data_IF_476206036932
#
_entry.id   IF_476206036932
#
_cell.length_a   1.000
_cell.length_b   1.000
_cell.length_c   1.000
_cell.angle_alpha   90.00
_cell.angle_beta   90.00
_cell.angle_gamma   90.00
#
_symmetry.space_group_name_H-M   'P 1'
#
loop_
_entity.id
_entity.type
_entity.pdbx_description
1 polymer ?
#
# COMPACT_ATOMS: atom_id res chain seq x y z
N UNK A 1 7.59 21.61 -6.54
CA UNK A 1 7.71 21.01 -7.31
C UNK A 1 6.39 19.69 -7.18
N UNK A 2 5.35 20.22 -7.95
CA UNK A 2 4.25 18.92 -7.34
C UNK A 2 4.82 17.16 -8.28
N UNK A 3 5.55 16.75 -6.91
CA UNK A 3 5.70 15.50 -7.94
C UNK A 3 4.19 14.49 -7.71
N UNK A 4 4.10 14.47 -9.16
CA UNK A 4 3.06 13.40 -9.25
C UNK A 4 2.95 12.28 -8.94
N UNK A 5 2.28 12.19 -8.01
CA UNK A 5 2.38 10.80 -7.15
C UNK A 5 1.08 9.71 -7.84
N UNK A 6 1.23 8.82 -8.25
CA UNK A 6 0.16 7.95 -8.94
C UNK A 6 0.03 6.43 -7.93
N UNK A 7 -1.47 5.75 -7.74
CA UNK A 7 -1.48 4.86 -7.00
C UNK A 7 -0.86 3.57 -7.87
N UNK A 8 -0.19 2.78 -7.15
CA UNK A 8 0.96 1.81 -7.51
C UNK A 8 0.18 0.70 -6.95
N UNK A 9 -0.26 0.67 -5.59
CA UNK A 9 -0.81 -0.76 -5.15
C UNK A 9 -2.28 -0.72 -3.93
N UNK A 10 -3.35 -1.69 -4.02
CA UNK A 10 -4.18 -1.49 -3.21
C UNK A 10 -4.60 -2.67 -2.28
N UNK A 11 -4.16 -2.67 -1.62
CA UNK A 11 -4.80 -4.28 -1.06
C UNK A 11 -6.03 -3.82 0.48
N UNK A 12 -6.47 -5.03 1.31
CA UNK A 12 -7.23 -5.09 2.26
C UNK A 12 -6.64 -5.81 3.09
N UNK A 13 -6.75 -5.67 4.12
CA UNK A 13 -6.06 -6.25 5.40
C UNK A 13 -6.59 -7.65 6.22
N UNK A 14 -6.58 -8.97 6.80
CA UNK A 14 -7.33 -10.09 7.44
C UNK A 14 -8.52 -9.09 8.30
N UNK A 15 -9.53 -10.04 8.72
CA UNK A 15 -10.69 -9.17 9.48
C UNK A 15 -10.11 -8.95 11.35
N UNK A 16 -10.11 -7.90 11.59
CA UNK A 16 -10.20 -6.85 12.48
C UNK A 16 -8.36 -6.85 12.97
N UNK A 17 -8.05 -6.82 11.53
CA UNK A 17 -6.34 -6.18 11.54
C UNK A 17 -6.66 -4.87 10.99
N UNK A 18 -5.54 -4.24 11.09
CA UNK A 18 -5.96 -2.50 10.54
C UNK A 18 -4.12 -2.12 10.68
N UNK A 19 -3.93 -0.92 9.99
CA UNK A 19 -2.41 -0.71 9.55
C UNK A 19 -2.66 0.98 10.06
N UNK A 20 -2.01 2.01 10.92
CA UNK A 20 -2.08 3.12 11.16
C UNK A 20 -1.24 3.75 9.92
N UNK A 21 -1.64 5.19 9.67
CA UNK A 21 -1.03 5.53 8.42
C UNK A 21 0.16 6.15 8.64
N UNK A 22 0.82 6.33 10.12
CA UNK A 22 2.29 6.69 10.20
C UNK A 22 3.22 4.97 9.78
N UNK A 23 2.41 3.75 10.46
CA UNK A 23 2.99 2.75 9.91
C UNK A 23 3.14 2.08 8.96
N UNK A 24 1.84 2.59 7.94
CA UNK A 24 1.59 2.34 6.92
C UNK A 24 2.65 2.78 6.08
N UNK A 25 2.78 4.12 5.82
CA UNK A 25 4.20 5.17 5.41
C UNK A 25 5.12 4.98 5.45
N UNK A 26 5.77 4.34 7.08
CA UNK A 26 7.27 4.00 6.85
C UNK A 26 7.18 2.52 6.54
N UNK A 27 6.16 1.60 6.35
CA UNK A 27 5.97 0.59 5.73
C UNK A 27 6.28 0.22 4.06
N UNK A 28 5.49 1.42 3.57
CA UNK A 28 5.98 1.83 2.07
C UNK A 28 7.15 2.63 1.44
N UNK A 29 7.00 3.38 2.39
CA UNK A 29 8.73 3.91 2.39
C UNK A 29 10.41 3.03 2.38
N UNK A 30 9.82 2.15 2.98
CA UNK A 30 11.01 1.10 2.68
C UNK A 30 10.57 -0.07 2.02
N UNK A 31 9.53 -0.18 1.33
CA UNK A 31 9.05 -1.43 0.23
C UNK A 31 9.50 -0.50 -1.15
N UNK A 32 9.20 0.82 -1.24
CA UNK A 32 9.39 1.43 -2.59
C UNK A 32 10.76 2.36 -2.55
N UNK A 33 11.52 2.43 -1.86
CA UNK A 33 12.66 3.04 -1.64
C UNK A 33 13.08 4.51 -1.49
N UNK A 34 11.88 5.11 -1.71
CA UNK A 34 11.96 6.54 -1.85
C UNK A 34 10.98 7.21 -0.13
N UNK A 35 10.79 8.19 -0.32
CA UNK A 35 10.44 8.92 0.90
C UNK A 35 9.37 9.86 -0.39
N UNK A 36 9.53 9.82 -1.18
CA UNK A 36 8.00 10.82 -2.25
C UNK A 36 6.90 9.77 -2.34
N UNK A 37 6.34 9.84 -0.68
CA UNK A 37 5.07 8.69 -1.01
C UNK A 37 3.37 9.00 -0.61
N UNK A 38 2.97 8.37 -0.89
CA UNK A 38 1.55 9.06 -0.27
C UNK A 38 0.90 7.37 -0.07
N UNK A 39 0.44 7.75 1.21
CA UNK A 39 -0.80 6.33 1.60
C UNK A 39 -2.12 7.07 1.85
N UNK A 40 -3.16 6.31 1.83
CA UNK A 40 -4.78 6.41 2.19
C UNK A 40 -5.39 5.44 2.58
N UNK A 41 -6.12 5.66 3.53
CA UNK A 41 -7.09 4.62 3.79
C UNK A 41 -8.87 5.04 3.76
N UNK A 42 -9.68 4.23 2.41
CA UNK A 42 -11.16 4.10 2.70
C UNK A 42 -11.77 3.16 3.24
N UNK A 43 -12.65 3.97 4.03
CA UNK A 43 -13.77 2.49 4.25
C UNK A 43 -14.75 2.62 2.97
N UNK A 44 -14.82 0.44 3.48
CA UNK A 44 -16.19 0.62 2.71
C UNK A 44 -17.05 1.13 3.05
N UNK A 45 -17.70 1.50 1.46
CA UNK A 45 -19.09 2.03 0.96
C UNK A 45 -19.89 0.79 1.64
N UNK A 46 -21.05 1.85 2.59
CA UNK A 46 -22.56 0.59 2.50
C UNK A 46 -23.11 -0.49 1.81
N UNK A 47 -22.73 -1.48 2.29
CA UNK A 47 -22.80 -2.74 0.98
C UNK A 47 -21.37 -2.87 0.77
N UNK A 48 -20.40 -2.90 0.73
CA UNK A 48 -19.34 -3.65 0.19
C UNK A 48 -18.84 -4.39 1.00
N UNK A 49 -17.50 -5.35 1.02
CA UNK A 49 -16.48 -6.04 2.09
C UNK A 49 -16.36 -5.07 3.05
N UNK A 50 -17.08 -5.61 4.73
CA UNK A 50 -16.58 -5.31 5.57
C UNK A 50 -15.06 -4.76 5.77
N UNK A 51 -14.01 -4.28 4.72
CA UNK A 51 -12.32 -3.94 5.09
C UNK A 51 -12.12 -2.56 4.16
N UNK A 52 -11.65 -1.88 5.32
CA UNK A 52 -10.88 -0.64 4.75
C UNK A 52 -9.74 -0.94 3.47
N UNK A 53 -9.94 -0.32 2.63
CA UNK A 53 -9.18 -0.43 1.46
C UNK A 53 -7.73 0.71 1.15
N UNK A 54 -6.70 -0.03 1.60
CA UNK A 54 -5.83 0.60 1.64
C UNK A 54 -5.10 1.20 0.61
N UNK A 55 -4.63 2.13 0.04
CA UNK A 55 -3.91 2.69 -1.45
C UNK A 55 -2.47 3.29 -1.23
N UNK A 56 -1.77 2.59 -1.96
CA UNK A 56 -0.21 3.48 -1.92
C UNK A 56 0.18 4.02 -3.33
N UNK A 57 0.92 5.26 -3.06
CA UNK A 57 0.98 6.18 -4.06
C UNK A 57 2.49 6.26 -3.95
N UNK A 58 3.22 6.76 -4.81
CA UNK A 58 4.76 6.89 -5.43
C UNK A 58 4.63 7.69 -6.60
N UNK A 59 5.67 8.01 -7.52
CA UNK A 59 5.74 8.92 -8.30
C UNK A 59 5.96 7.79 -9.37
N UNK A 60 5.26 8.10 -10.50
CA UNK A 60 5.29 7.77 -11.60
C UNK A 60 6.47 6.43 -12.26
N UNK A 61 7.71 7.42 -12.07
CA UNK A 61 8.88 6.27 -12.62
C UNK A 61 9.81 5.93 -10.91
N UNK A 62 8.58 5.11 -10.75
CA UNK A 62 8.98 4.15 -9.28
C UNK A 62 10.30 2.62 -10.23
N UNK A 63 10.63 2.51 -9.70
CA UNK A 63 11.92 1.32 -10.04
C UNK A 63 11.04 0.04 -10.02
N UNK A 64 11.29 -1.35 -11.02
CA UNK A 64 10.48 -2.00 -10.64
C UNK A 64 9.63 -2.91 -9.97
N UNK A 65 8.65 -2.61 -10.38
CA UNK A 65 7.14 -2.65 -9.58
C UNK A 65 7.13 -4.41 -8.95
N UNK A 66 7.63 -5.24 -9.72
CA UNK A 66 7.92 -6.64 -9.51
C UNK A 66 8.55 -6.89 -7.97
N UNK A 67 9.72 -6.08 -8.10
CA UNK A 67 10.89 -6.55 -6.91
C UNK A 67 9.61 -5.34 -5.79
N UNK A 68 9.33 -4.62 -6.10
CA UNK A 68 8.67 -3.14 -4.75
C UNK A 68 7.83 -3.89 -4.37
N UNK A 69 6.77 -5.26 -5.54
CA UNK A 69 5.32 -5.48 -4.93
C UNK A 69 6.31 -7.03 -3.85
N UNK A 70 7.07 -7.84 -4.46
CA UNK A 70 7.52 -8.92 -3.34
C UNK A 70 8.11 -8.52 -2.44
N UNK A 71 9.19 -7.05 -1.86
CA UNK A 71 9.36 -6.54 -0.75
C UNK A 71 7.87 -6.16 -0.13
N UNK A 72 7.39 -5.34 -0.62
CA UNK A 72 5.85 -5.37 0.42
C UNK A 72 5.15 -6.22 1.09
N UNK A 73 5.25 -7.29 -0.01
CA UNK A 73 4.30 -8.67 0.60
C UNK A 73 5.09 -9.48 1.66
N UNK A 74 6.65 -8.92 1.35
CA UNK A 74 7.06 -10.03 2.36
C UNK A 74 7.10 -8.87 3.95
N UNK A 75 7.11 -7.84 3.76
CA UNK A 75 7.05 -6.73 5.03
C UNK A 75 5.92 -6.90 5.82
N UNK A 76 4.50 -6.97 5.25
CA UNK A 76 3.26 -7.39 4.96
C UNK A 76 3.47 -8.69 6.33
N UNK A 77 3.68 -9.39 5.97
CA UNK A 77 3.58 -10.62 6.33
C UNK A 77 4.33 -11.23 7.38
N UNK A 78 6.12 -10.05 7.50
CA UNK A 78 6.84 -10.26 8.53
C UNK A 78 5.82 -9.14 9.98
N UNK A 79 5.21 -8.35 9.68
CA UNK A 79 4.28 -7.68 10.29
C UNK A 79 3.32 -8.04 10.68
N UNK A 80 2.99 -9.57 10.57
CA UNK A 80 1.31 -10.50 10.40
C UNK A 80 0.79 -10.01 10.41
N UNK A 81 0.40 -9.17 9.00
CA UNK A 81 -0.62 -7.93 8.38
C UNK A 81 -0.75 -9.03 7.13
N UNK A 82 -2.42 -9.89 6.88
CA UNK A 82 -2.93 -10.51 6.08
C UNK A 82 -3.30 -9.78 5.08
N UNK A 83 -2.55 -9.73 4.23
CA UNK A 83 -2.67 -8.48 3.10
C UNK A 83 -3.35 -9.25 1.76
N UNK A 84 -3.82 -8.71 1.05
CA UNK A 84 -4.33 -9.31 -0.40
C UNK A 84 -3.90 -7.80 -0.92
N UNK A 85 -3.27 -8.11 -1.40
CA UNK A 85 -2.56 -7.12 -2.48
C UNK A 85 -2.49 -7.35 -4.39
N UNK A 86 -2.77 -6.11 -4.58
CA UNK A 86 -3.29 -5.72 -6.22
C UNK A 86 -2.85 -4.44 -6.63
N UNK A 87 -1.79 -4.76 -7.76
CA UNK A 87 -1.10 -3.58 -8.69
C UNK A 87 -1.74 -3.01 -9.39
N UNK A 88 -1.95 -2.00 -9.11
CA UNK A 88 -2.68 -1.13 -10.09
C UNK A 88 -2.33 -0.81 -11.68
N UNK A 89 -0.62 -0.53 -11.57
CA UNK A 89 0.07 -0.34 -12.53
C UNK A 89 1.51 -1.57 -12.76
N UNK A 90 1.09 -2.36 -14.42
CA UNK A 90 1.88 -2.96 -14.77
C UNK A 90 2.33 -3.03 -15.72
#
# INVERSE_FOLDING_TARGET
>A
MSSHQIAMFTFTLGKDESIGPHALRRLWSQASGTGDIGVSRKEPAEGQRNRPIYTLYAPQQLGDLRVVEARLRHMLETAHLHASLTALHV
#
